data_IF_866662567887
#
_entry.id   IF_866662567887
#
_cell.length_a   1.000
_cell.length_b   1.000
_cell.length_c   1.000
_cell.angle_alpha   90.00
_cell.angle_beta   90.00
_cell.angle_gamma   90.00
#
_symmetry.space_group_name_H-M   'P 1'
#
loop_
_entity.id
_entity.type
_entity.pdbx_description
1 polymer ?
#
# COMPACT_ATOMS: atom_id res chain seq x y z
N UNK A 1 27.55 -10.32 10.81
CA UNK A 1 26.85 -9.76 10.92
C UNK A 1 24.81 -10.11 10.12
N UNK A 2 23.73 -9.80 10.83
CA UNK A 2 22.27 -9.92 10.64
C UNK A 2 22.01 -8.38 9.32
N UNK A 3 21.66 -9.43 8.22
CA UNK A 3 21.16 -8.35 7.48
C UNK A 3 19.73 -7.58 8.29
N UNK A 4 19.31 -6.55 7.91
CA UNK A 4 17.76 -5.92 8.14
C UNK A 4 17.48 -5.71 6.67
N UNK A 5 16.03 -5.75 6.91
CA UNK A 5 15.21 -5.77 5.55
C UNK A 5 14.45 -4.13 6.13
N UNK A 6 14.52 -3.69 5.08
CA UNK A 6 13.25 -2.49 5.19
C UNK A 6 12.23 -2.22 4.48
N UNK A 7 10.96 -1.57 5.06
CA UNK A 7 9.82 -1.55 4.33
C UNK A 7 9.72 -0.33 4.30
N UNK A 8 9.50 0.40 2.98
CA UNK A 8 8.93 1.77 3.23
C UNK A 8 8.26 2.23 2.14
N UNK A 9 7.54 3.37 2.15
CA UNK A 9 6.63 3.92 1.04
C UNK A 9 5.95 4.79 1.14
N UNK A 10 4.87 5.21 0.45
CA UNK A 10 3.92 5.99 0.45
C UNK A 10 2.49 5.71 0.18
N UNK A 11 1.61 6.07 0.73
CA UNK A 11 0.13 6.13 0.43
C UNK A 11 -0.68 7.79 0.22
N UNK A 12 -1.06 7.72 -1.27
CA UNK A 12 -1.69 8.73 -1.88
C UNK A 12 -3.17 8.81 -1.33
N UNK A 13 -3.07 9.81 -0.42
CA UNK A 13 -4.70 9.82 0.05
C UNK A 13 -5.69 10.74 -0.84
N UNK A 14 -7.09 10.79 -0.94
CA UNK A 14 -7.98 11.27 -1.35
C UNK A 14 -7.35 13.08 -1.50
N UNK A 15 -7.79 13.53 0.03
CA UNK A 15 -8.02 14.86 0.36
C UNK A 15 -7.70 15.68 2.03
N UNK A 16 -7.42 16.25 1.72
CA UNK A 16 -6.80 17.22 3.01
C UNK A 16 -8.53 16.36 4.47
N UNK A 17 -9.90 16.54 3.90
CA UNK A 17 -10.72 16.43 4.50
C UNK A 17 -10.71 14.56 5.07
N UNK A 18 -10.44 13.93 3.90
CA UNK A 18 -10.15 12.68 4.49
C UNK A 18 -8.83 12.05 5.39
N UNK A 19 -8.57 12.88 5.53
CA UNK A 19 -6.67 13.48 6.76
C UNK A 19 -7.32 12.93 7.98
N UNK A 20 -8.60 13.44 8.37
CA UNK A 20 -8.87 13.21 10.01
C UNK A 20 -9.67 11.68 9.97
N UNK A 21 -10.28 11.02 9.14
CA UNK A 21 -10.42 9.67 8.93
C UNK A 21 -9.67 9.01 8.51
N UNK A 22 -8.20 8.84 7.44
CA UNK A 22 -7.40 8.42 7.70
C UNK A 22 -6.33 8.15 9.06
N UNK A 23 -6.00 8.68 9.85
CA UNK A 23 -6.08 9.08 11.02
C UNK A 23 -6.51 8.14 11.86
N UNK A 24 -7.76 8.65 12.38
CA UNK A 24 -8.84 7.43 13.43
C UNK A 24 -8.63 5.95 12.32
N UNK A 25 -8.82 6.17 11.13
CA UNK A 25 -8.20 4.44 10.90
C UNK A 25 -7.07 3.65 10.91
N UNK A 26 -6.04 4.67 10.75
CA UNK A 26 -4.27 4.23 11.22
C UNK A 26 -4.22 4.05 12.81
N UNK A 27 -5.27 4.89 13.62
CA UNK A 27 -4.81 4.07 14.86
C UNK A 27 -5.80 3.17 15.69
N UNK A 28 -6.96 2.77 14.82
CA UNK A 28 -7.79 2.16 15.60
C UNK A 28 -7.60 0.46 14.39
N UNK A 29 -6.60 0.30 13.68
CA UNK A 29 -6.00 -0.24 12.62
C UNK A 29 -5.49 -1.78 14.08
N UNK A 30 -5.66 -2.91 13.76
CA UNK A 30 -5.14 -3.89 14.70
C UNK A 30 -3.67 -4.21 14.32
N UNK A 31 -2.66 -3.57 14.50
CA UNK A 31 -0.97 -3.84 14.18
C UNK A 31 -0.32 -4.86 15.11
N UNK A 32 0.70 -5.62 14.76
CA UNK A 32 1.10 -6.68 15.46
C UNK A 32 1.90 -5.30 16.33
N UNK A 33 2.35 -6.24 17.67
CA UNK A 33 3.17 -5.14 18.58
C UNK A 33 4.26 -5.32 18.36
N UNK A 34 4.73 -6.36 17.43
CA UNK A 34 6.77 -6.19 17.14
C UNK A 34 6.64 -6.68 15.56
N UNK A 35 6.03 -7.78 14.99
CA UNK A 35 6.00 -8.33 14.01
C UNK A 35 4.83 -9.51 13.36
N UNK A 36 4.41 -9.37 12.22
CA UNK A 36 5.22 -8.60 10.89
C UNK A 36 4.88 -7.30 10.53
N UNK A 37 3.60 -6.76 11.02
CA UNK A 37 3.25 -5.54 10.67
C UNK A 37 2.85 -4.78 11.95
N UNK A 38 4.09 -4.07 12.55
CA UNK A 38 3.74 -2.93 13.37
C UNK A 38 3.57 -1.29 12.87
N UNK A 39 3.09 -0.80 13.81
CA UNK A 39 2.66 0.91 13.95
C UNK A 39 4.02 1.59 12.78
N UNK A 40 4.64 1.41 11.59
CA UNK A 40 5.36 2.41 10.83
C UNK A 40 4.80 3.34 10.28
N UNK A 41 3.79 3.69 10.38
CA UNK A 41 2.73 4.87 9.23
C UNK A 41 2.44 6.12 9.99
N UNK A 42 3.16 7.39 9.23
CA UNK A 42 2.88 8.70 9.71
C UNK A 42 1.87 9.89 8.68
N UNK A 43 1.28 10.05 9.37
CA UNK A 43 0.51 10.42 8.50
C UNK A 43 0.81 12.52 8.36
N UNK A 44 0.96 12.94 7.19
CA UNK A 44 2.16 13.68 6.79
C UNK A 44 0.57 15.11 6.33
N UNK A 45 0.51 16.10 6.76
CA UNK A 45 -0.37 16.66 6.38
C UNK A 45 0.41 17.61 5.62
N UNK A 46 -0.30 18.43 3.82
CA UNK A 46 0.11 18.46 3.08
C UNK A 46 -0.94 19.91 2.95
N UNK A 47 -0.76 21.29 3.95
CA UNK A 47 -1.96 21.99 3.62
C UNK A 47 -1.48 22.70 2.06
N UNK A 48 -0.26 22.90 1.85
CA UNK A 48 0.05 23.49 0.58
C UNK A 48 0.25 22.89 -1.07
N UNK A 49 0.06 21.41 -0.52
CA UNK A 49 0.10 20.63 -2.10
C UNK A 49 -1.21 19.47 -1.63
N UNK A 50 -1.88 19.50 -2.26
CA UNK A 50 -3.30 19.06 -2.54
C UNK A 50 -3.56 17.58 -2.32
N UNK A 51 -2.46 17.20 -2.24
CA UNK A 51 -2.01 15.42 -2.12
C UNK A 51 -1.71 15.19 -0.37
N UNK A 52 -2.32 14.94 0.42
CA UNK A 52 -1.91 14.52 1.58
C UNK A 52 -1.84 12.79 1.65
N UNK A 53 -0.55 12.90 2.34
CA UNK A 53 -0.04 11.37 1.88
C UNK A 53 0.29 10.66 3.43
N UNK A 54 0.14 9.27 3.03
CA UNK A 54 1.01 8.42 4.67
C UNK A 54 2.08 8.03 4.07
N UNK A 55 3.09 8.49 4.52
CA UNK A 55 4.40 7.89 4.61
C UNK A 55 4.74 6.82 5.60
N UNK A 56 5.23 5.95 5.24
CA UNK A 56 6.01 4.74 6.27
C UNK A 56 7.05 3.99 5.95
N UNK A 57 7.62 3.89 7.35
CA UNK A 57 9.24 3.17 6.99
C UNK A 57 9.74 2.53 8.34
N UNK A 58 9.85 1.41 7.99
CA UNK A 58 10.05 -0.24 9.09
C UNK A 58 11.51 -0.60 8.91
N UNK A 59 12.17 -0.97 10.28
CA UNK A 59 13.50 -1.48 9.79
C UNK A 59 12.77 -3.25 10.36
N UNK A 60 12.90 -4.25 9.98
CA UNK A 60 12.62 -5.64 10.28
C UNK A 60 13.82 -6.48 10.05
N UNK A 61 13.66 -7.89 11.32
CA UNK A 61 14.41 -8.71 11.15
C UNK A 61 13.64 -10.20 9.92
N UNK A 62 14.23 -10.01 8.73
CA UNK A 62 13.58 -11.00 7.98
C UNK A 62 12.68 -10.81 7.54
N UNK A 63 11.25 -9.96 7.62
CA UNK A 63 10.49 -9.85 6.86
C UNK A 63 9.65 -10.28 5.53
N UNK A 64 11.11 -10.68 4.58
CA UNK A 64 10.82 -11.08 3.46
C UNK A 64 10.86 -12.60 3.29
N UNK A 65 10.64 -12.99 4.80
CA UNK A 65 10.31 -14.90 5.43
C UNK A 65 8.74 -14.64 5.36
N UNK A 66 8.17 -13.52 5.42
CA UNK A 66 6.95 -13.39 6.19
C UNK A 66 5.94 -12.39 5.33
N UNK A 67 6.78 -12.19 4.06
CA UNK A 67 6.37 -11.00 3.36
C UNK A 67 4.68 -10.99 2.59
N UNK A 68 4.35 -12.50 2.60
CA UNK A 68 2.82 -12.81 2.26
C UNK A 68 2.03 -12.19 3.16
N UNK A 69 2.31 -12.58 4.68
CA UNK A 69 1.42 -11.96 5.76
C UNK A 69 1.61 -10.41 6.49
N UNK A 70 2.83 -10.07 5.96
CA UNK A 70 2.92 -8.55 5.63
C UNK A 70 2.30 -7.34 4.75
N UNK A 71 2.07 -8.08 3.69
CA UNK A 71 1.30 -7.49 2.54
C UNK A 71 -0.05 -7.86 2.66
N UNK A 72 -0.53 -8.68 2.88
CA UNK A 72 -2.32 -9.14 3.12
C UNK A 72 -2.46 -8.21 4.07
N UNK A 73 -1.79 -7.74 4.98
CA UNK A 73 -2.02 -6.88 6.30
C UNK A 73 -1.98 -5.35 5.89
N UNK A 74 -0.93 -4.80 5.27
CA UNK A 74 -0.79 -3.62 4.25
C UNK A 74 -2.02 -3.90 3.43
N UNK A 75 -2.71 -4.68 2.70
CA UNK A 75 -3.41 -4.77 1.61
C UNK A 75 -4.88 -4.14 2.31
N UNK A 76 -5.35 -4.83 3.55
CA UNK A 76 -6.36 -5.01 4.76
C UNK A 76 -6.46 -3.49 5.44
N UNK A 77 -5.14 -2.67 5.85
CA UNK A 77 -5.24 -1.20 6.05
C UNK A 77 -5.23 -0.62 5.06
N UNK A 78 -4.87 -0.74 3.70
CA UNK A 78 -5.45 0.32 2.85
C UNK A 78 -6.90 -0.05 2.31
N UNK A 79 -7.55 -0.86 2.58
CA UNK A 79 -9.44 -1.13 2.80
C UNK A 79 -9.64 -0.34 3.86
N UNK A 80 -8.91 -0.03 4.72
CA UNK A 80 -9.54 1.40 5.77
C UNK A 80 -9.21 2.27 5.27
N UNK A 81 -8.78 2.65 4.88
CA UNK A 81 -8.32 4.08 3.87
C UNK A 81 -8.86 4.90 3.15
N UNK A 82 -9.20 6.30 2.91
CA UNK A 82 -9.46 7.01 2.15
C UNK A 82 -8.24 7.48 0.80
N UNK A 83 -7.81 6.54 0.29
CA UNK A 83 -6.74 6.52 -0.07
C UNK A 83 -6.87 6.10 -2.19
N UNK A 84 -6.10 6.25 -2.56
CA UNK A 84 -6.34 6.03 -4.39
C UNK A 84 -5.34 5.05 -5.09
N UNK A 85 -4.32 5.21 -4.37
CA UNK A 85 -2.75 4.93 -4.36
C UNK A 85 -1.67 4.35 -3.26
N UNK A 86 -1.04 3.50 -3.50
CA UNK A 86 -0.24 3.08 -2.30
C UNK A 86 1.47 2.34 -3.34
N UNK A 87 2.42 3.11 -2.73
CA UNK A 87 3.44 2.52 -3.36
C UNK A 87 4.35 2.09 -2.00
N UNK A 88 4.95 0.51 -2.06
CA UNK A 88 5.31 -0.42 -0.99
C UNK A 88 7.10 -0.49 -1.62
N UNK A 89 7.83 -0.43 -0.42
CA UNK A 89 9.42 -0.90 -1.38
C UNK A 89 9.57 -1.94 -0.31
N UNK A 90 10.17 -2.64 -0.64
CA UNK A 90 10.85 -4.27 -0.07
C UNK A 90 12.44 -4.07 -0.16
N UNK A 91 13.54 -3.91 0.56
CA UNK A 91 14.95 -3.89 0.68
C UNK A 91 15.35 -4.40 1.65
N UNK A 92 15.89 -5.43 1.21
CA UNK A 92 16.15 -6.82 2.14
C UNK A 92 17.95 -6.93 1.48
N UNK A 93 17.94 -8.19 1.76
CA UNK A 93 18.82 -8.91 1.15
C UNK A 93 19.22 -9.93 -0.36
N UNK A 94 17.87 -10.01 -0.54
CA UNK A 94 17.64 -10.49 -2.08
C UNK A 94 17.68 -9.48 -3.13
N UNK A 95 17.08 -8.58 -2.61
CA UNK A 95 17.22 -7.04 -3.61
C UNK A 95 16.42 -5.87 -3.34
N UNK A 96 15.94 -5.35 -4.03
CA UNK A 96 14.85 -4.21 -3.66
C UNK A 96 13.61 -4.10 -5.11
N UNK A 97 12.68 -4.45 -4.28
CA UNK A 97 11.13 -4.56 -4.48
C UNK A 97 10.30 -4.06 -4.49
N UNK A 98 9.86 -3.27 -5.48
CA UNK A 98 8.76 -2.21 -5.59
C UNK A 98 7.21 -2.53 -6.35
N UNK A 99 6.05 -2.40 -4.97
CA UNK A 99 4.88 -2.93 -5.64
C UNK A 99 3.58 -1.27 -5.72
N UNK A 100 3.42 -1.28 -6.47
CA UNK A 100 2.20 -0.05 -6.94
C UNK A 100 0.89 -0.60 -6.61
N UNK A 101 0.03 -0.52 -5.61
CA UNK A 101 -1.86 -0.50 -5.63
C UNK A 101 -2.36 0.42 -6.16
N UNK A 102 -3.43 -0.06 -6.10
CA UNK A 102 -4.40 1.09 -6.49
C UNK A 102 -6.09 0.29 -5.93
N UNK A 103 -6.85 0.94 -5.67
CA UNK A 103 -8.79 0.30 -5.26
C UNK A 103 -8.52 -0.44 -6.56
N UNK A 104 -9.43 -1.69 -6.58
CA UNK A 104 -10.20 -2.40 -7.65
C UNK A 104 -11.01 -1.75 -8.85
N UNK A 105 -11.46 -0.72 -8.21
CA UNK A 105 -12.87 0.31 -8.82
C UNK A 105 -11.72 0.94 -10.07
N UNK A 106 -10.56 1.58 -9.51
CA UNK A 106 -9.81 2.49 -10.45
C UNK A 106 -8.39 1.65 -10.68
N UNK A 107 -8.08 0.80 -10.60
CA UNK A 107 -7.34 -0.27 -11.40
C UNK A 107 -8.02 -0.81 -12.60
N UNK A 108 -9.68 -0.84 -12.51
CA UNK A 108 -9.91 -1.60 -13.64
C UNK A 108 -10.64 0.04 -14.57
N UNK A 109 -9.88 1.05 -14.71
CA UNK A 109 -10.57 2.10 -15.18
C UNK A 109 -11.47 3.48 -15.14
N UNK A 110 -12.13 3.10 -13.58
CA UNK A 110 -12.79 3.84 -12.91
C UNK A 110 -12.79 5.34 -12.58
N UNK A 111 -13.37 5.87 -12.39
CA UNK A 111 -13.36 7.39 -11.51
C UNK A 111 -13.41 7.51 -10.20
N UNK A 112 -12.40 7.97 -9.38
CA UNK A 112 -12.81 8.27 -7.80
C UNK A 112 -14.01 9.51 -7.89
N UNK A 113 -14.13 9.82 -8.71
CA UNK A 113 -15.26 11.23 -8.14
C UNK A 113 -16.24 10.06 -8.60
N UNK A 114 -16.95 9.10 -9.52
CA UNK A 114 -18.45 8.42 -9.53
C UNK A 114 -17.84 7.51 -8.48
N UNK A 115 -17.08 6.64 -8.71
CA UNK A 115 -17.08 6.15 -6.81
C UNK A 115 -17.52 6.76 -5.59
N UNK A 116 -16.92 8.34 -5.66
CA UNK A 116 -17.41 8.83 -4.53
C UNK A 116 -18.98 9.34 -4.68
N UNK A 117 -19.79 9.43 -5.99
CA UNK A 117 -20.83 9.89 -5.98
C UNK A 117 -21.78 8.84 -5.62
N UNK A 118 -21.08 7.16 -5.80
CA UNK A 118 -21.69 6.15 -5.72
C UNK A 118 -22.00 5.56 -4.31
N UNK A 119 -20.66 5.72 -3.27
CA UNK A 119 -20.42 5.40 -2.13
C UNK A 119 -20.38 5.89 -1.28
N UNK A 120 -20.10 7.12 -1.73
CA UNK A 120 -19.46 8.33 -0.32
C UNK A 120 -18.07 8.12 -0.39
N UNK A 121 -17.38 7.09 -0.26
CA UNK A 121 -16.49 6.55 0.19
C UNK A 121 -15.50 5.36 -0.47
N UNK A 122 -14.22 5.26 -0.27
CA UNK A 122 -13.35 4.40 -1.20
C UNK A 122 -13.16 3.25 0.27
N UNK A 123 -13.29 3.39 1.46
CA UNK A 123 -13.04 2.60 2.55
C UNK A 123 -13.89 1.61 1.97
N UNK A 124 -13.73 -0.02 2.55
CA UNK A 124 -14.09 -1.02 2.50
C UNK A 124 -13.65 -1.47 0.75
N UNK A 125 -12.95 -0.96 0.42
CA UNK A 125 -12.52 -1.02 -1.01
C UNK A 125 -11.19 -2.50 -1.41
N UNK A 126 -11.53 -3.32 -2.44
CA UNK A 126 -10.42 -3.97 -2.69
C UNK A 126 -9.11 -3.36 -3.42
N UNK A 127 -7.93 -4.25 -2.82
CA UNK A 127 -6.80 -3.50 -3.50
C UNK A 127 -6.31 -4.57 -4.45
N UNK A 128 -5.64 -4.04 -5.60
CA UNK A 128 -5.03 -4.71 -6.47
C UNK A 128 -3.39 -4.12 -6.74
N UNK A 129 -2.83 -5.33 -6.91
CA UNK A 129 -1.33 -4.81 -7.51
C UNK A 129 -1.50 -4.12 -9.41
N UNK A 130 -1.10 -2.89 -9.42
CA UNK A 130 -1.20 -2.62 -11.23
C UNK A 130 -0.22 -2.55 -11.73
N UNK A 131 1.45 -2.43 -10.35
CA UNK A 131 2.41 -2.22 -10.82
C UNK A 131 3.04 -3.52 -10.03
N UNK A 132 4.00 -4.33 -10.72
CA UNK A 132 4.43 -5.62 -9.71
C UNK A 132 6.13 -5.38 -10.11
N UNK A 133 7.61 -5.55 -9.21
CA UNK A 133 8.48 -5.35 -9.64
C UNK A 133 8.86 -7.02 -10.31
N UNK A 134 10.08 -7.09 -11.19
CA UNK A 134 10.67 -8.37 -12.07
C UNK A 134 11.23 -9.28 -11.14
N UNK A 135 10.60 -10.20 -10.15
CA UNK A 135 10.72 -11.52 -9.08
C UNK A 135 11.34 -12.87 -10.15
N UNK A 136 12.66 -12.97 -10.15
CA UNK A 136 13.07 -14.30 -10.74
C UNK A 136 12.28 -15.39 -9.90
N UNK A 137 11.86 -16.31 -10.91
CA UNK A 137 11.40 -17.82 -10.96
C UNK A 137 11.62 -18.23 -9.38
N UNK A 138 12.84 -18.46 -8.71
CA UNK A 138 13.07 -19.22 -7.35
C UNK A 138 12.83 -18.17 -6.28
N UNK A 139 12.60 -16.81 -6.03
CA UNK A 139 11.84 -16.02 -5.70
C UNK A 139 10.43 -15.39 -4.94
N UNK A 140 9.73 -16.30 -6.64
CA UNK A 140 8.20 -15.91 -6.72
C UNK A 140 7.11 -16.49 -5.44
N UNK A 141 7.92 -17.71 -5.15
CA UNK A 141 7.13 -18.21 -3.70
C UNK A 141 7.41 -17.82 -2.64
N UNK A 142 8.18 -16.59 -2.43
CA UNK A 142 8.94 -16.25 -0.98
C UNK A 142 8.03 -14.86 -1.16
N UNK A 143 8.11 -13.99 -2.29
CA UNK A 143 7.78 -12.09 -2.35
C UNK A 143 6.75 -12.34 -3.29
N UNK A 144 5.48 -13.39 -4.23
CA UNK A 144 4.51 -12.69 -4.89
C UNK A 144 3.48 -12.58 -3.68
N UNK A 145 2.55 -11.35 -3.64
CA UNK A 145 1.50 -11.72 -2.93
C UNK A 145 0.32 -12.25 -3.12
N UNK A 146 0.22 -13.41 -2.16
CA UNK A 146 -0.47 -14.67 -2.99
C UNK A 146 -2.11 -13.99 -2.50
N UNK A 147 -3.03 -13.95 -3.30
CA UNK A 147 -4.65 -13.73 -2.95
C UNK A 147 -4.76 -11.91 -3.26
N UNK A 148 -3.84 -11.23 -4.04
CA UNK A 148 -4.22 -10.13 -4.41
C UNK A 148 -4.45 -10.02 -5.57
N UNK A 149 -5.02 -9.58 -5.99
CA UNK A 149 -5.55 -9.50 -7.76
C UNK A 149 -4.57 -8.79 -8.31
N UNK A 150 -3.61 -9.25 -8.91
CA UNK A 150 -2.97 -8.28 -10.24
C UNK A 150 -3.49 -7.73 -11.54
N UNK A 151 -3.46 -6.46 -11.94
CA UNK A 151 -4.44 -5.98 -12.83
C UNK A 151 -3.50 -4.89 -13.47
N UNK A 152 -2.76 -5.62 -14.37
CA UNK A 152 -1.49 -4.80 -15.46
C UNK A 152 -2.44 -3.90 -16.56
N UNK A 153 -2.68 -2.95 -16.25
CA UNK A 153 -3.23 -2.11 -16.97
C UNK A 153 -2.72 -1.19 -18.18
N UNK A 154 -2.16 -2.18 -19.40
CA UNK A 154 -1.35 -0.99 -20.42
C UNK A 154 -2.07 -0.08 -20.52
N UNK A 155 -2.80 0.70 -19.97
CA UNK A 155 -2.91 2.01 -20.50
C UNK A 155 -2.12 3.09 -19.43
N UNK A 156 -2.39 2.98 -18.28
CA UNK A 156 -1.52 3.85 -17.23
C UNK A 156 -0.37 4.42 -17.57
N UNK A 157 0.27 4.79 -18.64
CA UNK A 157 1.22 5.54 -18.79
C UNK A 157 0.85 6.67 -17.93
N UNK A 158 1.65 6.95 -16.45
CA UNK A 158 1.41 8.11 -15.81
C UNK A 158 1.91 9.20 -16.53
N UNK A 159 1.00 10.28 -17.33
CA UNK A 159 1.38 11.41 -17.48
C UNK A 159 1.08 12.46 -16.31
N UNK A 160 2.21 12.93 -16.34
CA UNK A 160 2.08 13.91 -15.09
C UNK A 160 1.37 15.73 -15.76
#
# INVERSE_FOLDING_TARGET
>A
MGFRSVVFGHIHTLDNQAHEANRQALQAFPYDELYPFPNIFHIESAPRYKAPSIIFGGTFKQVEDDWHTWFDRFAALLSTLEAIEANVILDCWLGRYAWTLAPEVLAQGGSVTAALDERGTLTGERWCIIQAPAISDDLQDQLAPAGILIIINPAQIYGY
#
